data_IF_094106102007
#
_entry.id   IF_094106102007
#
_cell.length_a   1.000
_cell.length_b   1.000
_cell.length_c   1.000
_cell.angle_alpha   90.00
_cell.angle_beta   90.00
_cell.angle_gamma   90.00
#
_symmetry.space_group_name_H-M   'P 1'
#
loop_
_entity.id
_entity.type
_entity.pdbx_description
1 polymer ?
#
# COMPACT_ATOMS: atom_id res chain seq x y z
N UNK A 1 -7.81 -18.04 13.17
CA UNK A 1 -7.95 -18.24 11.69
C UNK A 1 -8.26 -19.43 11.45
N UNK A 2 -8.93 -18.75 9.80
CA UNK A 2 -9.57 -20.28 8.96
C UNK A 2 -8.71 -21.48 8.49
N UNK A 3 -8.73 -22.61 8.43
CA UNK A 3 -8.01 -23.38 7.92
C UNK A 3 -7.43 -23.22 6.55
N UNK A 4 -8.04 -22.81 5.63
CA UNK A 4 -7.64 -22.33 3.99
C UNK A 4 -7.66 -20.53 4.11
N UNK A 5 -7.18 -20.06 4.73
CA UNK A 5 -7.06 -18.76 4.73
C UNK A 5 -6.16 -18.23 3.79
N UNK A 6 -4.72 -18.82 3.18
CA UNK A 6 -4.31 -18.60 2.43
C UNK A 6 -5.25 -18.34 1.14
N UNK A 7 -5.75 -19.71 1.05
CA UNK A 7 -6.60 -19.84 -0.62
C UNK A 7 -7.46 -18.69 -0.40
N UNK A 8 -8.21 -18.46 0.87
CA UNK A 8 -9.60 -17.66 0.90
C UNK A 8 -9.05 -16.02 0.38
N UNK A 9 -7.79 -16.14 0.94
CA UNK A 9 -7.29 -14.73 0.79
C UNK A 9 -7.11 -14.12 -0.74
N UNK A 10 -6.24 -15.48 -0.82
CA UNK A 10 -6.47 -15.71 -2.82
C UNK A 10 -7.46 -15.19 -3.84
N UNK A 11 -8.56 -16.00 -3.26
CA UNK A 11 -9.52 -15.98 -4.18
C UNK A 11 -10.22 -14.19 -4.18
N UNK A 12 -10.08 -13.61 -3.03
CA UNK A 12 -10.54 -12.46 -2.38
C UNK A 12 -10.16 -11.60 -3.08
N UNK A 13 -8.22 -11.87 -3.00
CA UNK A 13 -7.84 -10.92 -4.23
C UNK A 13 -7.77 -10.73 -6.06
N UNK A 14 -8.41 -12.05 -6.11
CA UNK A 14 -8.49 -12.16 -7.32
C UNK A 14 -9.57 -11.16 -8.26
N UNK A 15 -10.74 -11.41 -7.15
CA UNK A 15 -11.93 -10.70 -7.10
C UNK A 15 -11.72 -9.60 -7.59
N UNK A 16 -10.96 -9.26 -6.64
CA UNK A 16 -10.91 -7.53 -6.28
C UNK A 16 -10.13 -6.55 -7.14
N UNK A 17 -9.04 -7.19 -7.87
CA UNK A 17 -8.29 -7.74 -8.88
C UNK A 17 -9.10 -7.31 -10.43
N UNK A 18 -10.47 -7.77 -10.47
CA UNK A 18 -10.98 -7.51 -11.57
C UNK A 18 -12.33 -6.16 -11.69
N UNK A 19 -12.77 -6.60 -9.99
CA UNK A 19 -14.02 -5.65 -10.09
C UNK A 19 -13.82 -4.38 -9.06
N UNK A 20 -12.34 -4.42 -8.56
CA UNK A 20 -12.03 -3.35 -7.68
C UNK A 20 -12.28 -3.56 -6.36
N UNK A 21 -11.98 -2.75 -4.89
CA UNK A 21 -12.04 -3.28 -3.87
C UNK A 21 -13.98 -2.85 -3.77
N UNK A 22 -14.97 -2.73 -4.50
CA UNK A 22 -16.14 -3.06 -4.15
C UNK A 22 -16.33 -4.69 -3.93
N UNK A 23 -15.75 -5.28 -4.58
CA UNK A 23 -15.80 -6.97 -4.34
C UNK A 23 -15.90 -7.90 -3.46
N UNK A 24 -14.80 -6.59 -2.57
CA UNK A 24 -14.91 -7.49 -1.53
C UNK A 24 -16.22 -6.80 -0.34
N UNK A 25 -16.99 -5.38 -0.28
CA UNK A 25 -17.80 -5.35 0.18
C UNK A 25 -19.05 -5.96 -0.41
N UNK A 26 -19.00 -6.15 -1.81
CA UNK A 26 -20.85 -6.58 -2.08
C UNK A 26 -20.71 -8.43 -1.57
N UNK A 27 -19.36 -9.31 -1.40
CA UNK A 27 -18.91 -10.49 -1.37
C UNK A 27 -19.98 -10.59 -0.11
N UNK A 28 -21.13 -11.79 -0.33
CA UNK A 28 -21.27 -12.97 0.64
C UNK A 28 -20.09 -13.50 1.22
N UNK A 29 -20.38 -13.74 2.50
CA UNK A 29 -19.38 -14.42 2.83
C UNK A 29 -19.97 -16.17 2.88
N UNK A 30 -21.48 -16.30 2.44
CA UNK A 30 -21.89 -17.56 2.29
C UNK A 30 -20.89 -18.01 0.72
N UNK A 31 -20.78 -17.39 -0.02
CA UNK A 31 -20.16 -17.48 -1.94
C UNK A 31 -18.69 -18.12 -1.24
N UNK A 32 -17.89 -17.34 -0.20
CA UNK A 32 -16.82 -17.46 -0.09
C UNK A 32 -16.91 -19.46 0.82
N UNK A 33 -16.93 -19.19 2.15
CA UNK A 33 -17.63 -19.73 3.13
C UNK A 33 -17.98 -21.16 3.17
N UNK A 34 -19.42 -20.70 2.71
CA UNK A 34 -19.97 -21.99 2.74
C UNK A 34 -21.16 -21.92 4.18
N UNK A 35 -20.60 -23.46 4.39
CA UNK A 35 -21.21 -23.57 5.98
C UNK A 35 -20.43 -23.14 7.00
N UNK A 36 -19.22 -23.23 6.67
CA UNK A 36 -18.65 -21.91 7.52
C UNK A 36 -19.03 -20.95 7.92
N UNK A 37 -19.11 -20.04 7.05
CA UNK A 37 -19.97 -18.48 7.15
C UNK A 37 -20.57 -18.12 8.70
N UNK A 38 -21.32 -19.43 9.37
CA UNK A 38 -22.11 -19.04 10.72
C UNK A 38 -20.97 -18.91 11.76
N UNK A 39 -19.50 -19.21 11.46
CA UNK A 39 -18.44 -18.84 12.63
C UNK A 39 -17.31 -18.27 12.40
N UNK A 40 -17.55 -17.78 10.81
CA UNK A 40 -17.00 -16.33 10.70
C UNK A 40 -17.25 -15.21 10.45
N UNK A 41 -16.81 -14.22 10.86
CA UNK A 41 -17.32 -12.94 10.07
C UNK A 41 -16.07 -12.14 9.47
N UNK A 42 -16.53 -11.33 8.07
CA UNK A 42 -15.82 -10.51 7.04
C UNK A 42 -15.59 -8.93 8.53
N UNK A 43 -14.66 -8.50 8.44
CA UNK A 43 -13.77 -7.54 8.70
C UNK A 43 -13.89 -6.28 8.03
N UNK A 44 -14.89 -5.39 8.33
CA UNK A 44 -14.89 -4.13 7.32
C UNK A 44 -13.85 -2.94 7.49
N UNK A 45 -12.73 -3.59 8.59
CA UNK A 45 -11.57 -2.42 8.81
C UNK A 45 -10.97 -2.39 7.36
N UNK A 46 -10.39 -1.09 6.94
CA UNK A 46 -9.32 -0.82 5.84
C UNK A 46 -8.25 -0.69 5.82
N UNK A 47 -7.12 -0.82 5.42
CA UNK A 47 -6.04 -0.43 5.73
C UNK A 47 -5.14 1.05 5.51
N UNK A 48 -4.74 1.18 6.31
CA UNK A 48 -4.05 2.75 6.58
C UNK A 48 -3.32 3.16 5.22
N UNK A 49 -3.99 4.21 5.07
CA UNK A 49 -2.84 5.11 3.79
C UNK A 49 -1.72 4.91 3.60
N UNK A 50 -0.82 4.93 4.56
CA UNK A 50 0.49 4.53 4.51
C UNK A 50 0.82 3.18 4.13
N UNK A 51 -0.13 1.69 4.09
CA UNK A 51 0.18 1.03 3.71
C UNK A 51 -0.07 0.94 1.90
N UNK A 52 -1.02 1.43 1.58
CA UNK A 52 -1.28 1.98 0.27
C UNK A 52 0.37 2.56 -0.54
N UNK A 53 0.04 3.47 0.03
CA UNK A 53 1.28 4.45 -0.54
C UNK A 53 3.08 3.48 -0.47
N UNK A 54 3.02 2.86 0.73
CA UNK A 54 4.39 2.19 0.94
C UNK A 54 4.43 1.05 -0.27
N UNK A 55 3.31 0.10 -0.41
CA UNK A 55 3.49 -0.67 -1.36
C UNK A 55 3.63 -0.55 -2.65
N UNK A 56 3.81 0.59 -3.35
CA UNK A 56 3.84 1.43 -4.66
C UNK A 56 5.20 0.87 -5.30
N UNK A 57 6.22 -0.08 -4.19
CA UNK A 57 7.69 -0.04 -5.36
C UNK A 57 6.91 -1.49 -6.22
N UNK A 58 6.49 -2.11 -5.35
CA UNK A 58 5.57 -3.80 -5.69
C UNK A 58 4.50 -3.18 -6.67
N UNK A 59 3.50 -2.58 -6.29
CA UNK A 59 2.39 -2.42 -7.09
C UNK A 59 2.47 -1.56 -8.32
N UNK A 60 3.45 -0.86 -8.52
CA UNK A 60 3.82 -0.24 -9.41
C UNK A 60 4.82 -0.42 -9.83
N UNK A 61 5.97 -0.41 -9.44
CA UNK A 61 7.36 -0.86 -10.12
C UNK A 61 7.59 -2.06 -10.73
N UNK A 62 7.65 -2.67 -9.89
CA UNK A 62 7.92 -4.40 -9.99
C UNK A 62 6.72 -5.15 -11.38
N UNK A 63 5.37 -4.16 -11.52
CA UNK A 63 4.27 -4.93 -12.16
C UNK A 63 4.23 -3.97 -13.56
N UNK A 64 4.52 -3.15 -13.73
CA UNK A 64 4.62 -2.44 -15.08
C UNK A 64 6.04 -2.44 -15.94
N UNK A 65 5.52 -3.34 -16.70
CA UNK A 65 6.81 -2.96 -17.80
C UNK A 65 7.11 -1.94 -18.62
N UNK A 66 7.00 -0.56 -18.36
CA UNK A 66 7.89 0.66 -18.62
C UNK A 66 9.26 0.15 -17.82
N UNK A 67 9.16 -0.19 -16.44
CA UNK A 67 10.34 -0.57 -15.62
C UNK A 67 10.88 -1.89 -16.04
N UNK A 68 10.91 -2.72 -16.77
CA UNK A 68 11.41 -3.50 -17.61
C UNK A 68 12.17 -4.46 -16.07
N UNK A 69 11.27 -4.66 -14.91
CA UNK A 69 11.70 -5.09 -13.67
C UNK A 69 12.79 -4.49 -13.16
N UNK A 70 13.86 -3.35 -13.40
CA UNK A 70 14.70 -2.51 -12.56
C UNK A 70 14.27 -2.15 -10.97
N UNK A 71 15.05 -2.66 -10.47
CA UNK A 71 15.14 -2.21 -8.94
C UNK A 71 15.11 -0.22 -8.87
N UNK A 72 14.12 0.49 -7.96
CA UNK A 72 14.18 1.83 -7.82
C UNK A 72 15.11 2.33 -7.79
N UNK A 73 16.07 3.27 -8.04
CA UNK A 73 17.56 4.18 -7.68
C UNK A 73 17.69 5.17 -6.68
N UNK A 74 16.04 5.55 -6.68
CA UNK A 74 15.96 6.94 -6.22
C UNK A 74 14.83 7.60 -5.50
N UNK A 75 14.24 7.54 -4.26
CA UNK A 75 13.35 8.07 -3.50
C UNK A 75 13.70 9.73 -3.49
N UNK A 76 12.30 10.94 -4.20
CA UNK A 76 12.49 11.72 -3.53
C UNK A 76 11.16 12.49 -3.30
N UNK A 77 11.53 12.84 -2.33
CA UNK A 77 10.42 13.84 -1.22
C UNK A 77 10.57 14.62 -0.60
N UNK A 78 9.84 15.55 -0.06
CA UNK A 78 9.78 16.48 1.00
C UNK A 78 10.21 15.32 2.62
N UNK A 79 11.18 16.53 3.27
CA UNK A 79 11.79 15.33 4.35
C UNK A 79 10.81 15.48 5.72
N UNK A 80 9.57 15.89 5.24
CA UNK A 80 8.24 14.63 6.20
C UNK A 80 8.20 13.44 6.08
N UNK A 81 8.79 13.02 4.66
CA UNK A 81 8.55 11.58 4.02
C UNK A 81 9.52 10.55 4.85
N UNK A 82 10.23 11.04 5.82
CA UNK A 82 10.85 10.15 6.75
C UNK A 82 9.87 9.52 7.68
N UNK A 83 9.14 9.73 8.23
CA UNK A 83 7.90 8.88 8.97
C UNK A 83 6.84 8.63 8.09
N UNK A 84 6.74 8.74 7.06
CA UNK A 84 5.66 8.21 6.26
C UNK A 84 6.02 7.60 4.90
N UNK A 85 5.76 8.13 4.06
CA UNK A 85 6.26 7.04 2.67
C UNK A 85 7.35 6.18 2.71
N UNK A 86 8.61 6.96 2.85
CA UNK A 86 9.81 6.32 3.07
C UNK A 86 10.18 5.20 4.18
N UNK A 87 9.64 5.49 5.30
CA UNK A 87 9.20 4.45 6.29
C UNK A 87 8.32 3.24 5.79
N UNK A 88 7.17 3.65 5.31
CA UNK A 88 5.88 2.19 5.26
C UNK A 88 6.80 1.09 4.03
N UNK A 89 7.58 2.01 2.89
CA UNK A 89 7.75 1.26 1.82
C UNK A 89 9.16 0.23 2.32
N UNK A 90 10.26 0.76 2.84
CA UNK A 90 11.25 0.42 3.53
C UNK A 90 10.56 -0.72 4.36
N UNK A 91 9.80 -0.89 5.62
CA UNK A 91 9.11 -1.99 6.17
C UNK A 91 8.30 -2.81 5.32
N UNK A 92 7.49 -2.49 4.24
CA UNK A 92 6.36 -3.29 3.58
C UNK A 92 7.90 -4.01 2.71
N UNK A 93 8.84 -3.78 2.04
CA UNK A 93 9.68 -4.23 0.85
C UNK A 93 10.48 -5.08 1.82
N UNK A 94 11.27 -4.61 2.82
CA UNK A 94 11.62 -5.37 4.36
C UNK A 94 11.01 -6.98 4.58
N UNK A 95 9.63 -6.72 5.02
CA UNK A 95 8.98 -8.13 5.28
C UNK A 95 8.92 -8.69 4.19
N UNK A 96 8.63 -8.18 2.84
CA UNK A 96 8.28 -9.14 1.59
C UNK A 96 9.46 -9.64 0.75
N UNK A 97 10.11 -8.74 0.68
CA UNK A 97 11.49 -8.85 -0.56
C UNK A 97 12.67 -9.10 0.03
N UNK A 98 12.50 -8.43 1.70
CA UNK A 98 14.18 -8.46 2.53
C UNK A 98 14.95 -8.18 1.94
N UNK A 99 14.41 -6.93 1.34
CA UNK A 99 15.65 -5.53 0.90
C UNK A 99 14.74 -4.21 1.07
N UNK A 100 15.85 -3.63 0.52
CA UNK A 100 15.42 -1.91 0.80
C UNK A 100 14.51 -1.74 -0.75
N UNK A 101 13.47 -0.73 -0.43
CA UNK A 101 12.96 -0.86 -1.80
C UNK A 101 13.30 0.42 -2.64
N UNK A 102 14.24 1.22 -2.52
CA UNK A 102 14.88 1.98 -3.35
C UNK A 102 16.72 1.76 -2.71
N UNK A 103 17.65 2.06 -3.65
CA UNK A 103 19.12 2.58 -3.16
C UNK A 103 19.52 3.52 -2.64
N UNK A 104 18.63 4.85 -3.04
CA UNK A 104 18.83 6.15 -2.62
C UNK A 104 17.67 7.16 -1.78
N UNK A 105 17.91 7.73 -0.91
CA UNK A 105 16.85 8.78 -0.69
C UNK A 105 17.07 10.19 -0.72
N UNK A 106 16.47 11.09 -1.60
CA UNK A 106 17.15 12.87 -1.71
C UNK A 106 16.20 13.15 -1.26
N UNK A 107 16.21 14.16 0.05
CA UNK A 107 15.24 15.06 0.27
C UNK A 107 15.39 16.71 0.15
N UNK A 108 13.97 17.24 -0.17
CA UNK A 108 14.27 18.66 -0.36
C UNK A 108 13.50 19.56 0.99
N UNK A 109 13.44 20.62 1.52
CA UNK A 109 12.96 21.40 2.57
C UNK A 109 11.40 21.31 2.07
N UNK A 110 10.93 22.59 2.82
CA UNK A 110 9.55 23.24 1.92
C UNK A 110 9.79 24.71 1.29
N UNK A 111 9.25 24.48 0.27
CA UNK A 111 8.78 25.68 -0.51
C UNK A 111 8.11 26.78 1.33
N UNK A 112 9.07 28.12 1.03
CA UNK A 112 8.17 29.50 2.11
C UNK A 112 7.90 30.20 1.03
N UNK A 113 6.85 31.50 2.12
CA UNK A 113 6.63 32.44 1.49
C UNK A 113 7.64 33.57 1.48
N UNK A 114 7.46 34.81 1.10
CA UNK A 114 8.55 35.72 1.22
C UNK A 114 9.13 36.37 2.57
N UNK A 115 8.45 35.69 3.90
CA UNK A 115 8.96 35.64 5.33
C UNK A 115 9.52 34.80 5.90
N UNK A 116 9.58 33.90 4.99
CA UNK A 116 10.28 32.36 5.35
C UNK A 116 9.19 31.56 6.29
N UNK A 117 7.87 31.69 6.17
CA UNK A 117 6.92 30.81 6.90
C UNK A 117 6.65 29.72 5.58
N UNK A 118 6.34 28.16 6.21
CA UNK A 118 6.39 27.24 5.41
C UNK A 118 4.90 27.51 4.98
N UNK A 119 4.81 27.79 3.41
CA UNK A 119 3.42 27.44 2.68
C UNK A 119 2.42 26.27 3.34
N UNK A 120 1.37 26.69 3.60
CA UNK A 120 0.46 25.52 3.53
C UNK A 120 -0.89 25.73 2.90
N UNK A 121 -1.58 25.10 3.08
CA UNK A 121 -3.28 25.40 2.08
C UNK A 121 -4.30 25.93 3.68
N UNK A 122 -3.46 26.25 4.54
CA UNK A 122 -4.53 26.28 5.19
C UNK A 122 -4.52 27.84 5.68
N UNK A 123 -3.48 28.28 5.48
CA UNK A 123 -2.78 29.63 5.70
C UNK A 123 -3.27 30.46 4.48
N UNK A 124 -5.07 30.42 3.34
CA UNK A 124 -4.69 30.58 2.67
C UNK A 124 -6.03 31.31 2.67
#
# INVERSE_FOLDING_TARGET
MHPRTLELLEEVAKRVEKAGIQAWWDLDEKELLGADAETYRKVPDTLDVWFDSGSTYSSVVANRPEFNGQDIDMYLEGSDQHRGWFMSSLMLSTATDSKAPYKQVLTHGFTVDGQGRKMSKIYR
#
